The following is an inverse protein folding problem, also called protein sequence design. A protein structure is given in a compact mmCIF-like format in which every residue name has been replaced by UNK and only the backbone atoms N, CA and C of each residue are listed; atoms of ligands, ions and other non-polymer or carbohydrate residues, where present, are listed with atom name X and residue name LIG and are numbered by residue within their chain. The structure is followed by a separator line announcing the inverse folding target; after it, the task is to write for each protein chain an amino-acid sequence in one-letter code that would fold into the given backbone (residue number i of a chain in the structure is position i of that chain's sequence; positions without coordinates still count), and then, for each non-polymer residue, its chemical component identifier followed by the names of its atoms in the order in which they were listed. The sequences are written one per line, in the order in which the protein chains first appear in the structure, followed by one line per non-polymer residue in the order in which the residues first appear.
data_IF_142186265775
#
_entry.id   IF_142186265775
#
_cell.length_a   1.000
_cell.length_b   1.000
_cell.length_c   1.000
_cell.angle_alpha   90.00
_cell.angle_beta   90.00
_cell.angle_gamma   90.00
#
_symmetry.space_group_name_H-M   'P 1'
#
loop_
_entity.id
_entity.type
_entity.pdbx_description
1 polymer ?
#
# COMPACT_ATOMS: atom_id res chain seq x y z
N UNK A 1 9.42 4.95 0.91
CA UNK A 1 9.69 5.98 0.40
C UNK A 1 10.06 6.33 -0.85
N UNK A 2 11.05 5.31 -1.47
CA UNK A 2 11.64 4.97 -3.01
C UNK A 2 11.40 5.66 -4.39
N UNK A 3 10.06 4.42 -4.21
CA UNK A 3 9.23 4.44 -5.57
C UNK A 3 9.16 5.76 -6.25
N UNK A 4 7.87 6.76 -4.94
CA UNK A 4 7.17 7.90 -5.32
C UNK A 4 8.49 9.03 -6.36
N UNK A 5 9.61 8.87 -6.16
CA UNK A 5 9.85 10.00 -6.42
C UNK A 5 11.21 9.72 -7.77
N UNK A 6 11.19 8.33 -8.22
CA UNK A 6 12.17 7.47 -9.00
C UNK A 6 11.30 7.53 -10.32
N UNK A 7 10.33 6.99 -10.23
CA UNK A 7 9.21 7.16 -11.08
C UNK A 7 8.80 8.17 -11.94
N UNK A 8 8.92 9.57 -11.62
CA UNK A 8 8.75 11.01 -12.12
C UNK A 8 9.66 11.02 -12.74
N UNK A 9 11.18 10.68 -12.63
CA UNK A 9 11.44 11.32 -13.49
C UNK A 9 11.49 10.75 -15.03
N UNK A 10 11.34 9.29 -15.19
CA UNK A 10 11.06 9.25 -16.38
C UNK A 10 9.65 9.32 -17.16
N UNK A 11 8.45 9.40 -16.11
CA UNK A 11 7.37 9.52 -16.31
C UNK A 11 6.64 10.87 -16.48
N UNK A 12 7.69 11.80 -15.72
CA UNK A 12 7.19 13.55 -15.99
C UNK A 12 8.38 13.93 -16.63
N UNK A 13 9.51 13.28 -17.21
CA UNK A 13 10.36 13.84 -18.33
C UNK A 13 11.46 14.76 -17.29
N UNK A 14 11.57 14.52 -16.16
CA UNK A 14 12.61 15.03 -15.54
C UNK A 14 12.62 15.11 -14.11
N UNK A 15 13.23 16.15 -13.29
CA UNK A 15 13.48 16.50 -11.63
C UNK A 15 12.86 17.65 -11.41
N UNK A 16 11.82 18.19 -12.53
CA UNK A 16 11.75 19.30 -12.07
C UNK A 16 9.97 19.24 -12.09
N UNK A 17 9.80 17.91 -11.76
CA UNK A 17 7.74 17.31 -11.92
C UNK A 17 7.41 18.42 -10.64
N UNK A 18 7.83 19.20 -9.94
CA UNK A 18 7.20 19.92 -8.63
C UNK A 18 6.86 21.25 -9.52
N UNK A 19 7.88 21.79 -10.51
CA UNK A 19 6.92 22.74 -11.40
C UNK A 19 6.16 22.72 -11.93
N UNK A 20 5.70 21.42 -12.33
CA UNK A 20 4.40 21.40 -12.88
C UNK A 20 2.85 21.81 -12.61
N UNK A 21 2.07 23.31 -13.03
CA UNK A 21 0.78 24.03 -12.59
C UNK A 21 0.63 23.30 -11.28
N UNK A 22 -0.27 21.86 -11.29
CA UNK A 22 -1.03 21.15 -10.41
C UNK A 22 -0.15 20.76 -9.04
N UNK A 23 1.57 20.26 -8.98
CA UNK A 23 2.12 19.73 -8.08
C UNK A 23 2.71 20.89 -7.56
N UNK A 24 2.47 22.25 -7.86
CA UNK A 24 3.47 23.02 -7.27
C UNK A 24 2.88 23.54 -5.94
N UNK A 25 3.71 23.46 -5.10
CA UNK A 25 3.16 23.74 -3.48
C UNK A 25 2.69 25.49 -3.57
N UNK A 26 1.68 25.57 -2.43
CA UNK A 26 0.92 27.08 -2.55
C UNK A 26 1.77 27.97 -1.59
N UNK A 27 2.81 27.11 -0.67
CA UNK A 27 3.54 27.85 0.51
C UNK A 27 4.73 28.14 -0.47
N UNK A 28 5.55 28.98 0.63
CA UNK A 28 6.94 29.43 -0.37
C UNK A 28 8.33 28.03 -0.42
N UNK A 29 8.75 27.84 -1.33
CA UNK A 29 10.09 27.16 -2.02
C UNK A 29 11.13 27.82 -2.17
N UNK A 30 12.20 27.59 -1.39
CA UNK A 30 13.39 28.24 -1.18
C UNK A 30 14.82 27.15 -1.17
N UNK A 31 15.76 26.71 -2.35
CA UNK A 31 16.77 25.73 -1.98
C UNK A 31 17.95 26.27 -2.80
N UNK A 32 18.92 25.45 -2.57
CA UNK A 32 20.43 25.46 -3.51
C UNK A 32 19.95 24.17 -4.99
N UNK A 33 18.90 23.64 -5.36
CA UNK A 33 19.34 22.96 -6.43
C UNK A 33 18.26 23.46 -7.65
N UNK A 34 19.25 22.98 -8.84
CA UNK A 34 19.58 24.34 -10.08
C UNK A 34 19.27 22.96 -11.07
N UNK A 35 19.02 24.11 -12.69
CA UNK A 35 19.14 23.00 -13.76
C UNK A 35 18.23 21.76 -14.11
N UNK A 36 18.31 20.94 -14.43
CA UNK A 36 17.53 19.63 -15.07
C UNK A 36 16.67 20.35 -16.27
N UNK A 37 16.12 19.58 -16.66
CA UNK A 37 14.83 19.51 -18.21
C UNK A 37 13.75 20.08 -17.29
N UNK A 38 13.03 21.36 -18.44
CA UNK A 38 12.24 21.69 -18.61
C UNK A 38 12.13 22.57 -16.78
N UNK A 39 13.33 23.60 -16.55
CA UNK A 39 13.32 24.22 -15.47
C UNK A 39 12.46 25.50 -15.57
N UNK A 40 11.69 26.27 -15.13
CA UNK A 40 10.54 27.26 -14.77
C UNK A 40 11.08 28.40 -14.06
N UNK A 41 11.62 27.68 -12.90
CA UNK A 41 12.44 28.59 -12.00
C UNK A 41 13.64 29.46 -12.62
N UNK A 42 13.85 30.74 -12.47
CA UNK A 42 14.49 31.69 -12.96
C UNK A 42 15.45 32.20 -11.16
N UNK A 43 16.13 31.51 -10.91
CA UNK A 43 16.94 31.67 -9.22
C UNK A 43 17.78 32.83 -9.76
N UNK A 44 17.42 33.51 -8.71
CA UNK A 44 18.38 35.37 -9.21
C UNK A 44 19.82 34.99 -7.74
N UNK A 45 19.65 34.36 -7.11
CA UNK A 45 20.64 34.18 -5.90
C UNK A 45 22.06 34.04 -6.08
N UNK A 46 22.96 34.67 -5.72
CA UNK A 46 24.55 34.35 -6.15
C UNK A 46 25.15 32.86 -5.70
N UNK A 47 24.40 32.77 -4.62
CA UNK A 47 25.13 31.10 -4.27
C UNK A 47 24.26 29.88 -4.75
N UNK A 48 24.07 29.21 -5.19
CA UNK A 48 24.08 27.50 -5.11
C UNK A 48 24.32 26.64 -4.41
N UNK A 49 24.76 26.97 -3.38
CA UNK A 49 25.52 26.55 -1.98
C UNK A 49 25.28 27.04 -0.70
N UNK A 50 25.34 25.88 -0.07
CA UNK A 50 25.65 26.37 1.77
C UNK A 50 26.80 25.34 2.29
N UNK A 51 27.00 26.05 3.33
CA UNK A 51 27.12 27.65 3.94
C UNK A 51 28.00 28.61 3.05
N UNK A 52 27.48 29.39 2.47
CA UNK A 52 27.79 30.62 1.52
C UNK A 52 27.94 31.78 2.41
N UNK A 53 29.15 32.63 2.41
CA UNK A 53 28.61 34.40 2.96
C UNK A 53 28.68 35.09 1.55
N UNK A 54 28.68 34.72 0.86
CA UNK A 54 28.09 35.96 -0.63
C UNK A 54 26.54 36.33 -0.71
N UNK A 55 25.68 35.44 -0.27
CA UNK A 55 24.44 35.67 0.05
C UNK A 55 23.68 35.46 1.89
N UNK A 56 25.00 35.95 2.53
CA UNK A 56 24.33 35.74 3.86
C UNK A 56 24.09 34.64 4.28
N UNK A 57 24.20 33.09 4.09
CA UNK A 57 23.96 32.47 4.07
C UNK A 57 22.56 31.61 3.32
N UNK A 58 21.96 32.74 3.49
CA UNK A 58 20.32 32.39 2.39
C UNK A 58 20.13 31.30 1.30
N UNK A 59 19.23 30.73 1.30
CA UNK A 59 18.16 30.51 2.10
C UNK A 59 18.48 29.69 3.03
N UNK A 60 17.88 29.61 4.84
CA UNK A 60 18.97 29.35 5.69
C UNK A 60 17.97 28.18 6.39
N UNK A 61 18.61 27.29 6.90
CA UNK A 61 17.78 26.23 7.93
C UNK A 61 17.00 26.89 8.75
N UNK A 62 16.69 25.78 9.32
CA UNK A 62 15.42 26.17 10.81
C UNK A 62 15.03 25.85 11.38
N UNK A 63 15.49 25.68 12.77
CA UNK A 63 15.43 24.42 13.86
C UNK A 63 13.68 24.25 13.80
N UNK A 64 13.27 23.18 14.38
CA UNK A 64 12.30 21.99 14.74
C UNK A 64 11.55 23.73 16.09
N UNK A 65 10.14 23.44 15.59
CA UNK A 65 9.29 24.43 16.44
C UNK A 65 8.00 23.69 16.48
N UNK A 66 7.17 24.32 17.37
CA UNK A 66 5.54 24.52 17.03
C UNK A 66 4.88 24.26 16.39
N UNK A 67 5.33 25.69 15.55
CA UNK A 67 4.60 25.88 14.03
C UNK A 67 5.51 26.70 13.46
N UNK A 68 5.69 26.37 11.72
CA UNK A 68 6.98 27.04 11.16
C UNK A 68 8.25 26.58 11.60
N UNK A 69 8.37 25.44 12.30
CA UNK A 69 9.41 24.52 12.34
C UNK A 69 10.44 23.88 11.52
N UNK A 70 11.33 23.58 11.16
CA UNK A 70 11.80 22.60 10.20
C UNK A 70 11.62 21.60 10.39
N UNK A 71 11.45 20.22 9.57
CA UNK A 71 11.66 18.50 9.69
C UNK A 71 12.61 18.10 10.50
N UNK A 72 11.94 17.84 11.47
CA UNK A 72 13.01 16.76 12.32
C UNK A 72 12.45 15.31 12.76
N UNK A 73 13.48 14.36 12.03
CA UNK A 73 12.65 12.98 12.24
C UNK A 73 12.23 12.60 13.44
N UNK A 74 11.56 11.73 14.01
CA UNK A 74 11.71 11.26 15.55
C UNK A 74 12.60 10.47 15.78
N UNK A 75 12.58 10.71 17.14
CA UNK A 75 14.42 9.76 17.91
C UNK A 75 13.76 8.30 18.18
N UNK A 76 13.15 7.30 16.99
CA UNK A 76 12.92 6.39 17.73
C UNK A 76 14.02 5.61 17.82
N UNK A 77 13.96 4.80 18.88
CA UNK A 77 15.31 3.49 19.21
C UNK A 77 15.31 2.49 17.90
N UNK A 78 16.09 1.89 17.49
CA UNK A 78 16.37 1.06 16.88
C UNK A 78 17.12 0.03 17.29
N UNK A 79 17.17 -1.23 17.63
CA UNK A 79 17.90 -2.16 18.13
C UNK A 79 18.10 -3.14 17.25
N UNK A 80 18.72 -3.82 16.53
CA UNK A 80 19.31 -4.96 15.42
C UNK A 80 19.96 -4.72 14.66
N UNK A 81 20.03 -5.94 13.92
CA UNK A 81 21.10 -6.70 13.16
C UNK A 81 20.76 -5.92 11.60
N UNK A 82 21.52 -5.73 10.87
CA UNK A 82 21.60 -5.56 9.17
C UNK A 82 21.14 -6.95 8.27
N UNK A 83 19.96 -6.88 8.58
CA UNK A 83 19.25 -8.35 7.91
C UNK A 83 18.39 -8.48 6.60
N UNK A 84 18.12 -9.38 6.13
CA UNK A 84 17.22 -9.25 5.20
C UNK A 84 16.19 -10.46 5.29
N UNK A 85 15.51 -9.77 6.49
CA UNK A 85 14.25 -10.97 7.32
C UNK A 85 13.09 -10.18 7.30
N UNK A 86 12.07 -11.20 7.16
CA UNK A 86 10.55 -10.42 7.40
C UNK A 86 10.38 -10.98 9.34
N UNK A 87 10.00 -10.02 9.95
CA UNK A 87 9.32 -10.58 11.18
C UNK A 87 8.37 -11.44 11.29
N UNK A 88 8.90 -12.26 12.59
CA UNK A 88 8.06 -13.88 12.43
C UNK A 88 6.23 -12.87 12.44
N UNK A 89 5.98 -11.88 13.44
CA UNK A 89 5.46 -11.60 13.56
C UNK A 89 3.78 -11.28 12.79
N UNK A 90 4.84 -11.26 10.89
CA UNK A 90 3.97 -10.83 9.99
C UNK A 90 3.67 -12.61 9.34
N UNK A 91 4.03 -13.53 9.55
CA UNK A 91 4.11 -14.99 9.26
C UNK A 91 2.31 -15.36 9.56
N UNK A 92 0.98 -14.19 9.40
CA UNK A 92 -0.39 -15.16 9.61
C UNK A 92 -0.60 -14.24 8.48
N UNK A 93 -1.73 -15.04 7.65
CA UNK A 93 -2.30 -14.43 5.92
C UNK A 93 -3.24 -15.07 6.24
N UNK A 94 -4.17 -15.71 6.85
CA UNK A 94 -5.42 -16.36 6.62
C UNK A 94 -7.06 -15.58 7.52
N UNK A 95 -6.19 -14.84 8.94
CA UNK A 95 -7.17 -14.55 9.45
C UNK A 95 -7.60 -12.89 9.12
N UNK A 96 -7.25 -12.45 8.61
CA UNK A 96 -7.68 -10.98 7.89
C UNK A 96 -8.61 -11.11 7.17
N UNK A 97 -8.38 -11.98 5.89
CA UNK A 97 -9.23 -12.57 4.97
C UNK A 97 -10.56 -12.95 5.62
N UNK A 98 -10.17 -14.33 6.78
CA UNK A 98 -11.24 -14.60 7.19
C UNK A 98 -12.69 -13.54 7.83
N UNK A 99 -11.65 -12.90 8.58
CA UNK A 99 -12.91 -11.61 9.12
C UNK A 99 -13.56 -10.80 7.82
N UNK A 100 -12.61 -10.82 6.68
CA UNK A 100 -13.37 -9.74 5.77
C UNK A 100 -14.45 -10.63 5.36
N UNK A 101 -14.16 -11.63 4.84
CA UNK A 101 -15.48 -12.68 4.57
C UNK A 101 -16.40 -12.86 5.30
N UNK A 102 -16.70 -12.71 6.76
CA UNK A 102 -17.43 -13.65 8.00
C UNK A 102 -17.92 -11.64 8.23
N UNK A 103 -17.51 -10.91 7.66
CA UNK A 103 -18.22 -9.40 8.17
C UNK A 103 -19.47 -9.04 7.14
N UNK A 104 -18.71 -9.77 5.71
CA UNK A 104 -19.93 -9.96 4.58
C UNK A 104 -21.55 -10.26 4.58
N UNK A 105 -22.43 -9.27 4.15
CA UNK A 105 -23.60 -10.16 3.63
C UNK A 105 -23.96 -11.52 3.56
N UNK A 106 -24.83 -12.18 3.18
CA UNK A 106 -25.27 -13.72 2.20
C UNK A 106 -25.01 -13.01 0.68
N UNK A 107 -25.12 -12.04 -0.27
CA UNK A 107 -25.71 -11.47 -1.81
C UNK A 107 -24.24 -11.03 -1.53
N UNK A 108 -23.17 -10.17 -0.88
CA UNK A 108 -21.49 -9.94 -1.06
C UNK A 108 -20.74 -11.17 -0.87
N UNK A 109 -21.14 -12.15 -0.07
CA UNK A 109 -20.17 -13.37 -0.22
C UNK A 109 -20.40 -13.82 -1.20
N UNK A 110 -21.67 -14.30 -1.84
CA UNK A 110 -21.99 -14.32 -3.14
C UNK A 110 -20.85 -13.89 -4.58
N UNK A 111 -20.94 -12.72 -4.19
CA UNK A 111 -20.26 -11.38 -5.49
C UNK A 111 -19.28 -11.92 -5.55
N UNK A 112 -18.55 -12.50 -4.30
CA UNK A 112 -16.87 -12.37 -3.70
C UNK A 112 -16.53 -13.92 -4.39
N UNK A 113 -17.67 -15.16 -3.97
CA UNK A 113 -17.39 -16.55 -4.99
C UNK A 113 -17.51 -16.49 -6.24
N UNK A 114 -18.39 -15.26 -7.06
CA UNK A 114 -18.61 -15.21 -8.50
C UNK A 114 -17.28 -14.33 -8.66
N UNK A 115 -16.69 -13.70 -8.67
CA UNK A 115 -15.31 -13.17 -8.38
C UNK A 115 -14.33 -13.99 -8.49
N UNK A 116 -14.04 -14.83 -7.67
CA UNK A 116 -13.33 -15.47 -7.65
C UNK A 116 -13.30 -16.98 -8.78
N UNK A 117 -14.62 -17.56 -8.94
CA UNK A 117 -14.99 -18.09 -10.31
C UNK A 117 -14.37 -17.51 -11.17
N UNK A 118 -14.86 -16.03 -11.67
CA UNK A 118 -14.91 -15.81 -13.01
C UNK A 118 -13.36 -15.77 -13.39
N UNK A 119 -12.61 -14.86 -12.79
CA UNK A 119 -10.97 -14.68 -12.94
C UNK A 119 -10.39 -16.06 -12.78
N UNK A 120 -10.65 -17.20 -11.96
CA UNK A 120 -10.06 -18.29 -12.29
C UNK A 120 -10.07 -19.47 -13.17
N UNK A 121 -11.60 -19.07 -13.83
CA UNK A 121 -12.20 -19.42 -15.49
C UNK A 121 -11.18 -19.71 -16.69
N UNK A 122 -10.65 -18.06 -16.25
CA UNK A 122 -9.95 -17.20 -17.16
C UNK A 122 -8.43 -17.80 -17.01
N UNK A 123 -8.16 -18.73 -15.89
CA UNK A 123 -6.59 -19.29 -15.71
C UNK A 123 -6.84 -20.65 -16.66
N UNK A 124 -5.79 -20.61 -17.66
CA UNK A 124 -5.54 -21.55 -18.38
C UNK A 124 -5.17 -22.81 -18.00
N UNK A 125 -4.15 -22.50 -16.68
CA UNK A 125 -3.42 -23.96 -16.61
C UNK A 125 -4.20 -24.06 -15.39
N UNK A 126 -4.62 -25.59 -15.19
CA UNK A 126 -5.71 -26.10 -14.23
C UNK A 126 -5.10 -25.93 -12.28
N UNK A 127 -3.95 -26.68 -12.36
CA UNK A 127 -3.20 -26.71 -11.17
C UNK A 127 -3.26 -25.41 -10.33
N UNK A 128 -2.83 -24.27 -11.23
CA UNK A 128 -2.78 -22.89 -10.72
C UNK A 128 -4.38 -22.76 -10.18
N UNK A 129 -5.77 -22.96 -10.73
CA UNK A 129 -7.14 -22.88 -9.77
C UNK A 129 -7.24 -23.82 -9.13
N UNK A 130 -6.59 -25.17 -9.02
CA UNK A 130 -6.51 -26.32 -8.13
C UNK A 130 -5.66 -25.67 -6.80
N UNK A 131 -4.33 -24.46 -6.65
CA UNK A 131 -3.44 -24.27 -5.85
C UNK A 131 -4.60 -23.10 -5.01
N UNK A 132 -5.26 -21.95 -6.09
CA UNK A 132 -5.94 -20.65 -5.55
C UNK A 132 -6.88 -21.32 -4.42
N UNK A 133 -7.85 -22.43 -4.89
CA UNK A 133 -8.96 -22.98 -3.87
C UNK A 133 -8.37 -24.24 -2.62
N UNK A 134 -7.15 -24.19 -2.90
CA UNK A 134 -6.53 -24.77 -1.81
C UNK A 134 -6.18 -23.72 -0.56
N UNK A 135 -5.44 -22.67 -1.48
CA UNK A 135 -5.55 -21.00 -0.40
C UNK A 135 -6.38 -20.99 0.09
N UNK A 136 -7.95 -20.90 -0.64
CA UNK A 136 -9.57 -20.39 0.11
C UNK A 136 -9.83 -21.61 1.10
N UNK A 137 -9.49 -22.65 1.10
CA UNK A 137 -9.46 -23.84 2.24
C UNK A 137 -9.41 -23.02 3.71
N UNK A 138 -7.77 -22.41 3.36
CA UNK A 138 -7.04 -22.17 4.70
C UNK A 138 -7.83 -20.72 5.21
N UNK A 139 -9.11 -20.46 4.50
CA UNK A 139 -9.28 -19.24 4.62
C UNK A 139 -10.70 -19.88 5.38
N UNK A 140 -11.82 -20.19 4.43
CA UNK A 140 -13.51 -20.48 4.95
C UNK A 140 -13.46 -21.79 3.97
N UNK A 141 -14.12 -22.59 4.62
CA UNK A 141 -14.43 -24.01 3.63
C UNK A 141 -15.56 -23.99 2.48
N UNK A 142 -16.55 -22.86 3.14
CA UNK A 142 -17.95 -22.29 2.48
C UNK A 142 -17.50 -21.79 1.16
N UNK A 143 -16.64 -20.76 1.28
CA UNK A 143 -16.05 -19.97 0.37
C UNK A 143 -14.63 -20.99 -0.62
N UNK A 144 -14.21 -21.91 -0.11
CA UNK A 144 -13.42 -22.53 -1.01
C UNK A 144 -14.43 -23.57 -2.04
N UNK A 145 -15.36 -24.66 -0.82
CA UNK A 145 -16.48 -25.11 -1.83
C UNK A 145 -17.30 -24.94 -2.68
N UNK A 146 -17.33 -23.20 -2.72
CA UNK A 146 -18.69 -22.55 -3.57
C UNK A 146 -17.85 -22.35 -4.88
N UNK A 147 -16.56 -21.57 -4.32
CA UNK A 147 -15.36 -21.56 -5.93
C UNK A 147 -15.34 -23.02 -6.59
N UNK A 148 -14.70 -24.05 -5.92
CA UNK A 148 -14.59 -25.59 -6.46
C UNK A 148 -15.40 -26.24 -7.08
N UNK A 149 -16.74 -26.10 -6.69
CA UNK A 149 -17.58 -26.58 -7.41
C UNK A 149 -18.11 -25.31 -8.70
N UNK A 150 -18.30 -24.28 -8.87
CA UNK A 150 -18.01 -23.66 -10.61
C UNK A 150 -17.04 -23.95 -11.00
N UNK A 151 -15.65 -24.43 -10.67
CA UNK A 151 -14.67 -24.72 -11.23
C UNK A 151 -14.42 -26.13 -11.54
N UNK A 152 -15.18 -26.85 -11.48
CA UNK A 152 -15.21 -28.69 -11.50
C UNK A 152 -14.38 -29.17 -10.99
N UNK A 153 -13.94 -28.86 -9.37
CA UNK A 153 -12.90 -29.22 -8.76
C UNK A 153 -13.19 -29.61 -7.38
N UNK A 154 -13.30 -30.90 -6.88
CA UNK A 154 -13.27 -31.65 -5.76
C UNK A 154 -12.35 -31.26 -4.53
N UNK A 155 -12.47 -30.54 -3.74
CA UNK A 155 -11.54 -30.88 -2.37
C UNK A 155 -11.28 -31.61 -1.46
N UNK A 156 -9.97 -32.65 -1.31
CA UNK A 156 -9.86 -33.33 -0.96
C UNK A 156 -9.75 -33.45 0.91
N UNK A 157 -10.11 -34.81 1.69
CA UNK A 157 -10.51 -35.12 2.00
C UNK A 157 -9.60 -34.11 3.35
N UNK A 158 -8.13 -34.23 3.15
CA UNK A 158 -7.72 -33.23 4.12
C UNK A 158 -7.77 -31.93 3.83
N UNK A 159 -8.05 -31.31 2.89
CA UNK A 159 -8.30 -30.29 2.96
C UNK A 159 -9.77 -29.62 3.57
N UNK A 160 -10.90 -30.48 3.37
CA UNK A 160 -11.65 -30.37 4.33
C UNK A 160 -12.04 -30.23 5.58
N UNK A 161 -10.47 -30.87 5.95
CA UNK A 161 -10.22 -31.06 7.58
C UNK A 161 -9.32 -29.98 8.00
N UNK A 162 -8.95 -28.68 6.72
CA UNK A 162 -8.03 -27.99 7.68
C UNK A 162 -8.94 -26.87 8.65
N UNK A 163 -8.35 -26.97 9.78
CA UNK A 163 -9.03 -25.94 10.46
C UNK A 163 -8.94 -23.92 10.81
N UNK A 164 -9.62 -23.96 10.31
CA UNK A 164 -9.99 -22.22 9.94
C UNK A 164 -8.86 -21.46 11.02
N UNK A 165 -8.49 -20.48 10.57
CA UNK A 165 -7.95 -19.48 11.69
C UNK A 165 -8.35 -18.68 13.24
N UNK A 166 -8.12 -18.53 13.85
CA UNK A 166 -8.74 -17.88 15.29
C UNK A 166 -9.56 -16.98 14.64
N UNK A 167 -10.81 -16.57 15.55
CA UNK A 167 -11.39 -15.57 15.10
C UNK A 167 -11.20 -13.95 15.82
N UNK A 168 -10.19 -13.67 14.82
CA UNK A 168 -9.89 -12.24 15.01
C UNK A 168 -11.41 -11.42 15.46
N UNK A 169 -11.65 -9.99 16.69
CA UNK A 169 -12.34 -9.35 16.79
C UNK A 169 -13.14 -8.64 16.17
N UNK A 170 -14.27 -9.26 15.75
CA UNK A 170 -14.94 -8.28 14.53
C UNK A 170 -15.71 -6.64 14.77
N UNK A 171 -14.97 -6.28 14.18
CA UNK A 171 -14.99 -4.79 13.63
C UNK A 171 -16.28 -4.72 12.63
N UNK A 172 -17.46 -4.07 13.60
CA UNK A 172 -18.86 -3.69 12.42
C UNK A 172 -18.71 -3.39 11.28
N UNK A 173 -17.92 -2.34 10.98
CA UNK A 173 -17.55 -1.73 9.51
C UNK A 173 -17.37 -2.57 8.55
N UNK A 174 -16.77 -3.56 8.48
CA UNK A 174 -16.80 -4.27 7.43
C UNK A 174 -17.66 -5.03 6.34
N UNK A 175 -18.91 -4.72 6.32
CA UNK A 175 -19.51 -4.74 5.33
C UNK A 175 -20.04 -3.51 4.59
N UNK A 176 -20.16 -2.92 3.34
CA UNK A 176 -20.32 -1.79 2.89
C UNK A 176 -21.79 -1.26 3.10
N UNK A 177 -22.78 -2.45 3.24
CA UNK A 177 -24.03 -1.95 3.31
C UNK A 177 -24.41 -2.00 5.05
N UNK A 178 -23.73 -2.52 5.63
CA UNK A 178 -23.33 -2.41 6.99
C UNK A 178 -23.43 -0.84 7.67
N UNK A 179 -22.21 -0.43 6.76
CA UNK A 179 -22.18 1.52 6.98
C UNK A 179 -22.88 2.30 6.47
N UNK A 180 -23.74 2.08 5.59
CA UNK A 180 -24.63 2.91 4.77
C UNK A 180 -25.98 2.86 5.96
N UNK A 181 -26.04 2.01 6.91
CA UNK A 181 -27.73 1.76 7.26
C UNK A 181 -27.57 2.72 8.24
N UNK A 182 -26.10 3.50 8.74
CA UNK A 182 -26.18 4.47 9.78
C UNK A 182 -25.39 6.05 9.64
N UNK A 183 -25.74 6.06 8.16
CA UNK A 183 -26.00 7.34 7.74
C UNK A 183 -27.09 8.19 7.19
#
# INVERSE_FOLDING_TARGET
MFSYTDTQISRLGGPNFHEIPINRPTCPYHNFQRDGMHRMGIDTNPANYEPNSINDNWPRETPPGPKRGGFESYQERVEGNKVRERSPSFGEYYSHPRLFWLSQTPFEQRHIVDGFSFELSKVVRPYIRERVVDQLAHIDLTLAQAVAKNLGIELTDDQLNITPPPDVQRSEKGSILKFVRHS
#
